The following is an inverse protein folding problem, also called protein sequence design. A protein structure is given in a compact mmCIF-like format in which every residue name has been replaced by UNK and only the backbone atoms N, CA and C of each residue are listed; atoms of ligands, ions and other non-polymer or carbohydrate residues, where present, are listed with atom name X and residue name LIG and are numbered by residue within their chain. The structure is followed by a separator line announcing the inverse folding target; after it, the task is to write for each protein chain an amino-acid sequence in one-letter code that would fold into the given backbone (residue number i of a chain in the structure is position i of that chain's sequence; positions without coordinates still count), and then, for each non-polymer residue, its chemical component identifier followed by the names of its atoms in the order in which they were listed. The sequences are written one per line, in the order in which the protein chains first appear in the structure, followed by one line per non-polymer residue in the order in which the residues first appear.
data_IF_333510702533
#
_entry.id   IF_333510702533
#
_cell.length_a   1.000
_cell.length_b   1.000
_cell.length_c   1.000
_cell.angle_alpha   90.00
_cell.angle_beta   90.00
_cell.angle_gamma   90.00
#
_symmetry.space_group_name_H-M   'P 1'
#
loop_
_entity.id
_entity.type
_entity.pdbx_description
1 polymer ?
#
# COMPACT_ATOMS: atom_id res chain seq x y z
N UNK A 1 -28.37 2.60 16.38
CA UNK A 1 -27.84 3.79 15.36
C UNK A 1 -26.66 2.65 14.55
N UNK A 2 -25.98 2.46 14.95
CA UNK A 2 -24.52 2.05 13.95
C UNK A 2 -25.25 0.94 13.18
N UNK A 3 -25.33 0.04 14.03
CA UNK A 3 -26.22 -1.70 13.35
C UNK A 3 -27.00 -1.30 11.54
N UNK A 4 -27.85 0.02 12.29
CA UNK A 4 -29.47 0.42 11.64
C UNK A 4 -28.62 1.50 10.00
N UNK A 5 -27.48 1.92 10.39
CA UNK A 5 -26.91 2.69 9.20
C UNK A 5 -25.86 1.61 8.49
N UNK A 6 -25.44 0.31 9.45
CA UNK A 6 -24.98 -0.40 8.29
C UNK A 6 -25.65 -1.71 7.73
N UNK A 7 -26.92 -1.60 8.34
CA UNK A 7 -28.01 -2.14 7.19
C UNK A 7 -28.64 -1.90 5.83
N UNK A 8 -28.77 -0.13 6.14
CA UNK A 8 -29.31 0.58 5.43
C UNK A 8 -28.51 0.91 4.07
N UNK A 9 -27.44 1.06 4.45
CA UNK A 9 -25.86 1.23 3.45
C UNK A 9 -26.03 -0.49 2.57
N UNK A 10 -25.42 -1.70 3.32
CA UNK A 10 -25.98 -2.58 3.01
C UNK A 10 -26.00 -3.08 1.06
N UNK A 11 -27.16 -2.95 0.57
CA UNK A 11 -27.80 -3.02 -0.61
C UNK A 11 -26.62 -2.11 -1.62
N UNK A 12 -26.87 -0.78 -0.93
CA UNK A 12 -25.82 0.38 -2.31
C UNK A 12 -24.67 -0.26 -2.17
N UNK A 13 -24.00 -0.87 -0.87
CA UNK A 13 -22.31 -1.22 -1.11
C UNK A 13 -22.03 -3.11 -1.76
N UNK A 14 -23.26 -3.95 -1.72
CA UNK A 14 -22.81 -4.90 -2.27
C UNK A 14 -23.16 -4.80 -3.88
N UNK A 15 -24.76 -3.50 -3.87
CA UNK A 15 -24.95 -3.50 -5.37
C UNK A 15 -23.25 -2.87 -6.46
N UNK A 16 -22.92 -1.65 -5.65
CA UNK A 16 -21.88 -1.06 -5.94
C UNK A 16 -21.02 -1.73 -5.41
N UNK A 17 -20.09 -2.07 -4.93
CA UNK A 17 -19.12 -3.29 -4.63
C UNK A 17 -18.94 -4.12 -5.60
N UNK A 18 -19.94 -4.88 -6.43
CA UNK A 18 -20.14 -5.91 -7.01
C UNK A 18 -19.71 -5.06 -8.70
N UNK A 19 -20.23 -3.94 -8.93
CA UNK A 19 -19.66 -3.45 -9.95
C UNK A 19 -18.87 -2.76 -10.14
N UNK A 20 -18.24 -2.68 -8.94
CA UNK A 20 -16.72 -1.82 -8.54
C UNK A 20 -15.96 -3.11 -8.65
N UNK A 21 -16.28 -4.22 -8.20
CA UNK A 21 -15.01 -5.05 -8.55
C UNK A 21 -14.43 -5.94 -10.11
N UNK A 22 -15.88 -5.78 -10.56
CA UNK A 22 -15.88 -6.04 -12.18
C UNK A 22 -16.13 -5.18 -13.06
N UNK A 23 -15.47 -3.87 -13.05
CA UNK A 23 -15.10 -3.10 -14.07
C UNK A 23 -13.98 -2.95 -14.96
N UNK A 24 -13.71 -2.87 -16.30
CA UNK A 24 -12.77 -3.24 -17.00
C UNK A 24 -11.73 -2.24 -16.83
N UNK A 25 -12.24 -0.43 -16.68
CA UNK A 25 -11.88 -0.09 -16.56
C UNK A 25 -11.17 0.39 -15.09
N UNK A 26 -11.83 -0.64 -13.70
CA UNK A 26 -11.31 -0.59 -12.76
C UNK A 26 -10.55 -1.57 -12.28
N UNK A 27 -10.35 -2.76 -13.02
CA UNK A 27 -9.40 -3.90 -12.73
C UNK A 27 -8.33 -3.43 -13.74
N UNK A 28 -8.15 -2.45 -14.55
CA UNK A 28 -6.63 -1.41 -15.25
C UNK A 28 -6.06 -1.11 -14.06
N UNK A 29 -7.35 -0.27 -13.21
CA UNK A 29 -6.48 0.33 -12.11
C UNK A 29 -6.13 -0.52 -11.23
N UNK A 30 -6.40 -1.32 -11.12
CA UNK A 30 -5.85 -2.42 -10.03
C UNK A 30 -5.35 -3.43 -10.01
N UNK A 31 -4.99 -3.68 -11.53
CA UNK A 31 -3.84 -3.94 -12.52
C UNK A 31 -2.55 -2.98 -12.64
N UNK A 32 -3.06 -1.88 -12.30
CA UNK A 32 -1.75 -0.66 -11.80
C UNK A 32 -1.31 -0.66 -10.57
N UNK A 33 -2.03 -1.16 -9.49
CA UNK A 33 -1.74 -1.37 -8.44
C UNK A 33 -1.91 0.50 -7.40
N UNK A 34 -2.50 1.11 -8.46
CA UNK A 34 -2.35 2.21 -8.29
C UNK A 34 -4.05 3.07 -7.71
N UNK A 35 -4.85 2.18 -7.44
CA UNK A 35 -6.21 2.32 -7.32
C UNK A 35 -6.47 3.21 -6.40
N UNK A 36 -5.81 2.99 -4.72
CA UNK A 36 -6.03 3.43 -3.47
C UNK A 36 -5.32 5.08 -3.68
N UNK A 37 -4.42 5.07 -4.72
CA UNK A 37 -3.76 6.23 -4.82
C UNK A 37 -4.78 7.43 -5.98
N UNK A 38 -5.10 6.95 -6.95
CA UNK A 38 -5.56 7.19 -7.25
C UNK A 38 -6.98 7.69 -7.13
N UNK A 39 -7.54 7.00 -6.18
CA UNK A 39 -9.17 7.19 -5.21
C UNK A 39 -8.54 8.62 -3.98
N UNK A 40 -7.59 8.61 -4.01
CA UNK A 40 -7.30 9.34 -2.89
C UNK A 40 -6.85 11.17 -3.70
N UNK A 41 -6.40 11.18 -4.76
CA UNK A 41 -6.54 12.11 -5.37
C UNK A 41 -7.76 13.50 -6.39
N UNK A 42 -8.62 11.82 -6.21
CA UNK A 42 -10.15 12.69 -6.23
C UNK A 42 -10.60 13.44 -4.88
N UNK A 43 -9.86 13.77 -3.83
CA UNK A 43 -10.42 14.25 -2.47
C UNK A 43 -9.96 15.42 -2.50
N UNK A 44 -10.47 16.68 -2.57
CA UNK A 44 -9.75 17.95 -2.32
C UNK A 44 -9.04 18.16 -1.49
N UNK A 45 -8.18 18.98 -1.98
CA UNK A 45 -6.92 19.50 -0.69
C UNK A 45 -7.58 20.40 0.84
N UNK A 46 -7.43 19.72 2.09
CA UNK A 46 -8.38 20.58 2.89
C UNK A 46 -7.16 21.72 3.13
N UNK A 47 -8.53 22.60 3.67
CA UNK A 47 -7.66 24.08 4.05
C UNK A 47 -7.38 24.24 5.36
N UNK A 48 -7.06 23.09 6.03
CA UNK A 48 -6.65 23.50 7.28
C UNK A 48 -5.09 22.74 6.94
N UNK A 49 -4.09 23.63 7.65
CA UNK A 49 -2.26 23.21 7.18
C UNK A 49 -2.26 21.75 7.58
N UNK A 50 -2.74 21.65 9.14
CA UNK A 50 -2.48 19.68 9.33
C UNK A 50 -3.00 19.02 9.00
N UNK A 51 -4.35 19.06 8.70
CA UNK A 51 -4.97 18.14 7.39
C UNK A 51 -4.61 18.02 6.15
N UNK A 52 -3.82 18.84 5.58
CA UNK A 52 -3.03 19.55 4.68
C UNK A 52 -2.07 18.03 4.32
N UNK A 53 -1.43 18.14 5.33
CA UNK A 53 -0.17 17.79 5.47
C UNK A 53 -0.30 16.34 5.62
N UNK A 54 -1.29 16.09 6.66
CA UNK A 54 -1.69 14.37 6.56
C UNK A 54 -2.20 13.79 4.74
N UNK A 55 -3.00 14.96 4.58
CA UNK A 55 -3.22 14.38 2.88
C UNK A 55 -2.46 14.45 1.84
N UNK A 56 -1.14 14.76 2.04
CA UNK A 56 -0.40 14.97 1.88
C UNK A 56 0.42 13.37 1.62
N UNK A 57 0.26 13.26 2.69
CA UNK A 57 1.22 11.72 3.56
C UNK A 57 0.69 10.88 2.90
N UNK A 58 -0.52 11.07 3.25
CA UNK A 58 -1.75 10.02 2.57
C UNK A 58 -1.50 9.34 1.22
N UNK A 59 -0.85 10.15 -0.28
CA UNK A 59 -1.05 10.66 -1.09
C UNK A 59 0.03 9.76 -1.41
N UNK A 60 1.46 10.07 -1.14
CA UNK A 60 2.91 9.70 -0.80
C UNK A 60 2.66 7.73 -0.58
N UNK A 61 1.63 7.61 0.50
CA UNK A 61 1.88 6.65 0.83
C UNK A 61 0.77 5.68 0.02
N UNK A 62 0.02 5.92 -0.13
CA UNK A 62 -1.00 5.26 -1.15
C UNK A 62 -0.14 5.06 -2.62
N UNK A 63 0.60 5.98 -2.97
CA UNK A 63 1.19 5.81 -4.23
C UNK A 63 2.10 4.76 -4.03
N UNK A 64 3.20 5.32 -2.90
CA UNK A 64 4.63 4.14 -2.94
C UNK A 64 3.94 2.72 -2.47
N UNK A 65 2.93 2.20 -1.69
CA UNK A 65 2.01 1.10 -1.62
C UNK A 65 1.85 0.59 -2.69
N UNK A 66 0.87 1.10 -3.57
CA UNK A 66 0.54 0.75 -4.77
C UNK A 66 1.97 0.57 -5.86
N UNK A 67 2.77 1.18 -6.07
CA UNK A 67 3.84 0.74 -6.98
C UNK A 67 4.31 -0.49 -6.51
N UNK A 68 4.60 -0.64 -5.33
CA UNK A 68 5.54 -1.44 -4.35
C UNK A 68 4.30 -2.82 -4.70
N UNK A 69 3.51 -2.81 -4.89
CA UNK A 69 2.48 -4.10 -5.36
C UNK A 69 3.14 -4.17 -6.23
N UNK A 70 2.84 -3.44 -7.63
CA UNK A 70 3.18 -4.10 -8.75
C UNK A 70 4.62 -3.80 -8.99
N UNK A 71 5.49 -3.39 -8.40
CA UNK A 71 6.97 -3.85 -8.28
C UNK A 71 7.32 -5.43 -7.71
N UNK A 72 6.44 -5.85 -6.37
CA UNK A 72 6.53 -7.39 -6.37
C UNK A 72 6.38 -8.33 -7.58
N UNK A 73 5.04 -7.52 -8.13
CA UNK A 73 4.64 -8.69 -9.22
C UNK A 73 5.46 -9.09 -10.26
N UNK A 74 5.95 -7.41 -10.95
CA UNK A 74 7.18 -7.89 -11.29
C UNK A 74 8.33 -8.73 -11.23
N UNK A 75 8.71 -8.56 -10.14
CA UNK A 75 9.57 -9.53 -9.51
C UNK A 75 9.54 -10.68 -9.23
N UNK A 76 7.90 -11.46 -9.43
CA UNK A 76 7.34 -12.36 -9.27
C UNK A 76 7.04 -12.84 -7.85
N UNK A 77 6.64 -12.00 -6.96
CA UNK A 77 6.70 -11.97 -5.94
C UNK A 77 4.92 -12.04 -5.51
N UNK A 78 4.61 -12.79 -4.66
CA UNK A 78 3.19 -12.73 -3.85
C UNK A 78 2.92 -11.67 -3.12
N UNK A 79 2.28 -10.93 -2.38
CA UNK A 79 2.06 -10.21 -1.27
C UNK A 79 2.49 -11.15 0.15
N UNK A 80 2.06 -12.03 0.20
CA UNK A 80 1.92 -12.86 1.28
C UNK A 80 3.82 -13.62 1.48
N UNK A 81 4.50 -14.01 0.18
CA UNK A 81 5.60 -14.15 -0.02
C UNK A 81 6.29 -13.01 0.97
N UNK A 82 6.08 -11.43 0.19
CA UNK A 82 6.98 -10.21 0.39
C UNK A 82 6.51 -10.29 2.02
N UNK A 83 5.63 -10.48 2.93
CA UNK A 83 5.02 -10.28 3.98
C UNK A 83 6.06 -11.01 4.78
N UNK A 84 6.39 -12.29 4.21
CA UNK A 84 6.84 -13.79 5.40
C UNK A 84 8.38 -13.31 5.00
N UNK A 85 8.76 -12.92 4.09
CA UNK A 85 10.48 -12.21 4.12
C UNK A 85 10.66 -11.09 4.73
N UNK A 86 9.61 -9.90 4.41
CA UNK A 86 9.71 -8.71 5.68
C UNK A 86 10.29 -8.71 6.46
N UNK A 87 11.80 -8.07 7.22
CA UNK A 87 12.01 -8.47 8.51
C UNK A 87 11.29 -7.65 9.68
N UNK A 88 10.33 -7.02 9.05
CA UNK A 88 9.01 -6.36 10.08
C UNK A 88 8.21 -7.09 10.02
N UNK A 89 7.72 -7.89 8.87
CA UNK A 89 6.93 -8.43 8.68
C UNK A 89 6.34 -10.25 9.21
N UNK A 90 6.07 -11.15 8.72
CA UNK A 90 6.36 -12.47 9.43
C UNK A 90 4.40 -12.99 9.63
N UNK A 91 4.20 -13.66 10.44
CA UNK A 91 2.95 -14.37 10.87
C UNK A 91 1.66 -13.73 11.26
N UNK A 92 2.60 -12.64 12.26
CA UNK A 92 1.31 -11.43 12.72
C UNK A 92 1.25 -10.64 12.33
N UNK A 93 2.16 -9.95 11.17
CA UNK A 93 1.20 -9.13 10.41
C UNK A 93 -0.14 -9.86 9.20
N UNK A 94 0.51 -11.41 8.78
CA UNK A 94 -0.43 -11.68 7.71
C UNK A 94 -1.91 -12.39 8.45
N UNK A 95 -1.72 -12.43 9.94
CA UNK A 95 -3.13 -12.97 10.87
C UNK A 95 -4.20 -11.29 10.41
N UNK A 96 -3.72 -10.27 10.40
CA UNK A 96 -4.56 -9.15 10.45
C UNK A 96 -4.63 -9.16 8.82
N UNK A 97 -4.65 -9.46 8.30
CA UNK A 97 -5.25 -9.49 6.73
C UNK A 97 -6.21 -10.43 6.59
N UNK A 98 -7.15 -10.82 7.23
CA UNK A 98 -8.47 -11.76 7.75
C UNK A 98 -7.83 -13.06 7.48
N UNK A 99 -7.02 -13.09 7.70
CA UNK A 99 -6.35 -14.90 7.12
C UNK A 99 -6.26 -15.84 8.18
N UNK A 100 -7.32 -17.16 8.20
CA UNK A 100 -7.34 -17.53 9.20
C UNK A 100 -5.87 -18.56 9.80
N UNK A 101 -5.30 -18.44 10.84
CA UNK A 101 -4.62 -19.41 11.10
C UNK A 101 -3.54 -20.13 10.84
N UNK A 102 -4.65 -21.21 10.40
CA UNK A 102 -4.27 -22.51 9.45
C UNK A 102 -3.82 -21.99 7.91
N UNK A 103 -4.38 -20.98 7.34
CA UNK A 103 -3.71 -20.79 5.83
C UNK A 103 -2.60 -19.89 6.09
N UNK A 104 -2.55 -19.09 7.43
CA UNK A 104 -1.58 -18.34 7.22
C UNK A 104 -0.26 -19.21 7.59
N UNK A 105 -0.49 -20.52 7.72
CA UNK A 105 0.60 -21.08 8.02
C UNK A 105 1.21 -21.80 6.77
N UNK A 106 0.12 -22.19 6.23
CA UNK A 106 0.24 -22.82 4.43
C UNK A 106 1.15 -21.72 3.99
N UNK A 107 0.49 -20.59 4.18
CA UNK A 107 0.99 -19.51 3.34
C UNK A 107 2.48 -19.43 3.66
N UNK A 108 3.21 -19.58 4.75
CA UNK A 108 4.42 -19.33 4.86
C UNK A 108 4.75 -20.32 4.92
N UNK A 109 4.93 -21.58 5.40
CA UNK A 109 5.12 -23.12 4.56
C UNK A 109 5.63 -23.00 2.98
N UNK A 110 4.94 -22.35 2.40
CA UNK A 110 4.97 -22.08 1.00
C UNK A 110 5.99 -21.41 0.43
N UNK A 111 6.10 -20.39 1.18
CA UNK A 111 6.77 -19.21 0.90
C UNK A 111 8.15 -19.95 1.18
N UNK A 112 8.78 -20.33 2.63
CA UNK A 112 9.86 -20.90 2.75
C UNK A 112 10.34 -22.09 1.97
N UNK A 113 9.82 -22.84 0.82
CA UNK A 113 10.17 -23.77 -0.16
C UNK A 113 10.89 -23.25 -1.05
N UNK A 114 10.91 -21.58 -1.31
CA UNK A 114 11.52 -20.77 -2.47
C UNK A 114 12.74 -20.59 -2.11
N UNK A 115 13.65 -20.48 -3.09
CA UNK A 115 15.17 -20.00 -2.17
C UNK A 115 15.62 -18.90 -2.82
N UNK A 116 14.82 -17.99 -3.38
CA UNK A 116 14.94 -16.57 -4.14
C UNK A 116 14.40 -15.88 -3.70
N UNK A 117 13.71 -16.12 -2.42
CA UNK A 117 12.79 -14.75 -2.27
C UNK A 117 13.67 -13.81 -1.51
N UNK A 118 14.40 -14.02 -0.81
CA UNK A 118 14.84 -12.89 -0.14
C UNK A 118 15.78 -11.91 -1.54
N UNK A 119 16.32 -12.74 -2.23
CA UNK A 119 16.85 -11.67 -3.38
C UNK A 119 15.90 -10.68 -4.02
N UNK A 120 14.97 -11.48 -4.33
CA UNK A 120 13.62 -11.09 -5.11
C UNK A 120 13.18 -9.60 -4.26
N UNK A 121 12.53 -9.49 -2.91
CA UNK A 121 12.20 -9.25 -1.61
C UNK A 121 13.32 -7.59 -1.70
N UNK A 122 14.47 -7.92 -1.89
CA UNK A 122 15.45 -6.78 -2.06
C UNK A 122 15.34 -5.95 -3.06
N UNK A 123 15.08 -6.73 -4.16
CA UNK A 123 15.41 -6.21 -5.20
C UNK A 123 13.92 -5.55 -5.90
N UNK A 124 13.00 -5.81 -5.28
CA UNK A 124 11.70 -5.54 -4.96
C UNK A 124 11.22 -3.70 -4.07
N UNK A 125 12.34 -4.05 -2.92
CA UNK A 125 12.56 -2.84 -2.26
C UNK A 125 13.15 -1.91 -2.89
N UNK A 126 14.61 -2.05 -3.12
CA UNK A 126 15.39 -1.01 -4.42
C UNK A 126 14.40 -0.68 -5.74
N UNK A 127 13.88 -1.16 -6.08
CA UNK A 127 13.26 -1.05 -7.37
C UNK A 127 12.32 -0.05 -6.75
N UNK A 128 11.28 -0.30 -5.80
CA UNK A 128 10.02 0.47 -5.47
C UNK A 128 10.84 2.38 -4.89
N UNK A 129 12.42 1.97 -4.51
CA UNK A 129 13.02 3.37 -3.69
C UNK A 129 13.51 4.00 -4.91
N UNK A 130 13.66 3.35 -5.88
CA UNK A 130 14.32 3.94 -6.96
C UNK A 130 13.24 4.78 -7.78
N UNK A 131 12.15 4.21 -8.24
CA UNK A 131 11.15 4.69 -8.85
C UNK A 131 10.45 6.13 -7.76
N UNK A 132 10.49 5.55 -6.53
CA UNK A 132 10.03 6.80 -5.45
C UNK A 132 11.24 8.07 -6.05
N UNK A 133 12.22 7.66 -5.88
CA UNK A 133 13.41 8.62 -5.86
C UNK A 133 12.97 9.67 -7.75
N UNK A 134 12.95 9.26 -8.63
CA UNK A 134 12.80 9.67 -9.54
C UNK A 134 11.45 10.89 -9.60
N UNK A 135 9.96 10.04 -8.90
CA UNK A 135 8.90 11.01 -8.72
C UNK A 135 9.60 12.24 -7.48
N UNK A 136 10.72 12.04 -6.90
CA UNK A 136 11.28 13.09 -5.69
C UNK A 136 11.78 13.86 -6.37
N UNK A 137 12.37 13.79 -7.95
CA UNK A 137 13.05 14.79 -8.50
C UNK A 137 12.36 16.26 -8.94
N UNK A 138 11.41 16.11 -8.62
CA UNK A 138 10.08 17.44 -9.44
C UNK A 138 10.12 18.55 -7.59
N UNK A 139 11.11 18.04 -6.82
CA UNK A 139 11.91 18.69 -5.73
C UNK A 139 13.14 19.20 -6.47
N UNK A 140 13.46 20.65 -5.41
CA UNK A 140 14.86 21.13 -5.68
C UNK A 140 15.23 19.80 -4.49
N UNK A 141 16.49 20.43 -4.78
CA UNK A 141 17.60 19.68 -3.58
C UNK A 141 17.57 20.19 -1.95
N UNK A 142 17.46 21.51 -1.90
CA UNK A 142 17.00 22.30 -0.86
C UNK A 142 15.26 21.89 -0.59
N UNK A 143 14.20 21.89 -0.97
CA UNK A 143 13.30 21.09 -0.72
C UNK A 143 12.97 19.49 -0.31
N UNK A 144 14.16 18.90 -1.20
CA UNK A 144 13.86 17.36 -0.29
C UNK A 144 14.76 17.50 0.77
N UNK A 145 15.69 17.94 0.95
CA UNK A 145 16.82 18.14 2.23
C UNK A 145 15.40 18.29 3.46
N UNK A 146 14.83 19.12 3.39
CA UNK A 146 13.94 19.83 4.08
C UNK A 146 12.54 18.61 4.49
N UNK A 147 12.04 18.43 3.30
CA UNK A 147 11.46 16.92 3.50
C UNK A 147 11.74 16.09 4.48
N UNK A 148 13.00 15.68 4.18
CA UNK A 148 13.68 14.33 4.77
C UNK A 148 13.89 15.21 6.18
N UNK A 149 14.55 16.44 6.53
CA UNK A 149 14.28 16.27 8.12
C UNK A 149 13.71 16.45 8.75
N UNK A 150 12.09 17.23 8.14
CA UNK A 150 10.67 17.16 8.79
C UNK A 150 10.45 16.13 9.40
N UNK A 151 10.86 14.84 7.94
CA UNK A 151 9.96 13.60 8.32
C UNK A 151 10.28 12.96 9.61
N UNK A 152 12.12 12.68 9.53
CA UNK A 152 12.76 12.34 10.61
C UNK A 152 12.72 12.78 11.98
N UNK A 153 12.26 14.27 11.61
CA UNK A 153 11.35 14.89 12.95
C UNK A 153 10.45 14.23 13.75
N UNK A 154 9.59 13.73 13.35
CA UNK A 154 7.97 13.62 13.53
C UNK A 154 8.18 12.43 13.85
N UNK A 155 9.47 11.31 13.24
CA UNK A 155 9.28 10.13 13.67
C UNK A 155 10.48 9.70 15.03
N UNK A 156 10.79 11.05 15.74
CA UNK A 156 11.46 10.75 17.08
C UNK A 156 10.42 11.53 18.45
N UNK A 157 9.54 11.58 17.87
CA UNK A 157 8.36 12.06 19.06
C UNK A 157 7.44 10.93 19.21
N UNK A 158 7.86 9.69 19.24
CA UNK A 158 7.35 7.93 19.44
C UNK A 158 8.59 7.96 20.66
#
# INVERSE_FOLDING_TARGET
MPVEIAREIRPAVQKYGGAFMTSPELAEVEASGLALFAGRQQVSWPADPVARIGHGLMLLREYRGGLHFAVLRAVGLTVPEAVVTDPEGGRARLLRTACSPETTDELIARARRRPDLEARWRRAESLTDEQMGELLEVLSAAHRDALVRSLADLGREE
#
